data_IF_598694919807
#
_entry.id   IF_598694919807
#
_cell.length_a   1.000
_cell.length_b   1.000
_cell.length_c   1.000
_cell.angle_alpha   90.00
_cell.angle_beta   90.00
_cell.angle_gamma   90.00
#
_symmetry.space_group_name_H-M   'P 1'
#
loop_
_entity.id
_entity.type
_entity.pdbx_description
1 polymer ?
#
# COMPACT_ATOMS: atom_id res chain seq x y z
N UNK A 1 52.39 -62.24 -4.57
CA UNK A 1 52.51 -61.96 -5.65
C UNK A 1 51.72 -62.25 -6.52
N UNK A 2 50.97 -62.18 -7.42
CA UNK A 2 51.49 -60.32 -7.86
C UNK A 2 51.05 -59.34 -8.16
N UNK A 3 51.61 -58.21 -8.40
CA UNK A 3 50.98 -56.69 -8.77
C UNK A 3 50.21 -56.39 -9.95
N UNK A 4 48.96 -55.68 -10.16
CA UNK A 4 47.96 -55.21 -10.98
C UNK A 4 47.86 -53.82 -10.89
N UNK A 5 48.74 -52.68 -11.29
CA UNK A 5 48.04 -51.77 -11.41
C UNK A 5 47.42 -51.47 -12.66
N UNK A 6 46.24 -50.76 -12.32
CA UNK A 6 45.38 -49.88 -13.77
C UNK A 6 45.60 -48.82 -13.28
N UNK A 7 46.08 -48.06 -14.39
CA UNK A 7 45.78 -46.64 -14.71
C UNK A 7 44.25 -46.53 -15.16
N UNK A 8 43.95 -45.19 -14.69
CA UNK A 8 43.03 -44.45 -14.22
C UNK A 8 43.40 -43.24 -15.56
N UNK A 9 43.53 -43.87 -16.37
CA UNK A 9 43.73 -42.00 -17.77
C UNK A 9 42.25 -41.45 -18.00
N UNK A 10 42.84 -40.16 -17.96
CA UNK A 10 42.05 -39.06 -17.98
C UNK A 10 41.00 -38.95 -19.20
N UNK A 11 40.18 -39.07 -19.23
CA UNK A 11 39.06 -38.39 -20.27
C UNK A 11 38.15 -37.30 -19.84
N UNK A 12 39.32 -35.77 -19.85
CA UNK A 12 38.22 -34.64 -20.00
C UNK A 12 38.71 -34.49 -20.94
N UNK A 13 37.91 -34.44 -22.05
CA UNK A 13 37.91 -33.37 -23.33
C UNK A 13 36.54 -32.90 -23.39
N UNK A 14 36.73 -32.13 -23.57
CA UNK A 14 35.96 -30.57 -23.94
C UNK A 14 34.69 -30.97 -24.08
N UNK A 15 33.77 -29.99 -23.25
CA UNK A 15 32.25 -29.23 -23.36
C UNK A 15 32.45 -28.24 -24.53
N UNK A 16 31.53 -28.06 -25.17
CA UNK A 16 31.43 -27.11 -25.87
C UNK A 16 31.17 -25.96 -25.27
N UNK A 17 32.35 -24.91 -25.25
CA UNK A 17 31.72 -23.65 -24.97
C UNK A 17 30.65 -23.21 -25.86
N UNK A 18 29.95 -23.02 -24.67
CA UNK A 18 28.12 -22.27 -25.29
C UNK A 18 28.96 -20.27 -25.76
N UNK A 19 28.56 -20.65 -27.37
CA UNK A 19 28.92 -19.37 -27.70
C UNK A 19 27.70 -17.90 -26.53
N UNK A 20 28.17 -17.21 -26.17
CA UNK A 20 27.60 -16.33 -25.67
C UNK A 20 27.05 -15.07 -26.44
N UNK A 21 25.86 -15.24 -26.84
CA UNK A 21 24.96 -14.33 -27.84
C UNK A 21 25.38 -12.86 -27.48
N UNK A 22 25.91 -11.93 -27.65
CA UNK A 22 25.48 -10.42 -27.09
C UNK A 22 24.44 -9.64 -27.52
N UNK A 23 23.01 -9.67 -27.42
CA UNK A 23 22.65 -8.67 -27.66
C UNK A 23 21.17 -9.15 -27.36
N UNK A 24 20.08 -9.57 -26.24
CA UNK A 24 19.06 -9.25 -25.95
C UNK A 24 18.59 -8.51 -24.96
N UNK A 25 18.11 -7.31 -24.96
CA UNK A 25 17.70 -6.55 -24.08
C UNK A 25 16.40 -7.33 -23.25
N UNK A 26 17.36 -7.99 -22.08
CA UNK A 26 16.45 -8.39 -21.01
C UNK A 26 15.36 -7.43 -20.80
N UNK A 27 14.39 -7.23 -21.40
CA UNK A 27 13.23 -6.30 -20.71
C UNK A 27 12.71 -7.28 -19.37
N UNK A 28 13.69 -6.64 -18.63
CA UNK A 28 12.93 -6.26 -17.19
C UNK A 28 11.76 -5.82 -17.08
N UNK A 29 11.05 -6.12 -17.83
CA UNK A 29 9.19 -5.93 -17.28
C UNK A 29 9.23 -6.34 -15.62
N UNK A 30 9.58 -5.41 -14.68
CA UNK A 30 9.62 -5.44 -13.78
C UNK A 30 8.30 -4.90 -13.42
N UNK A 31 6.77 -5.97 -13.54
CA UNK A 31 5.80 -6.13 -13.11
C UNK A 31 6.06 -6.03 -11.39
N UNK A 32 6.57 -5.11 -11.00
CA UNK A 32 6.34 -4.56 -9.17
C UNK A 32 5.03 -4.39 -9.02
N UNK A 33 4.08 -5.62 -8.60
CA UNK A 33 3.38 -5.38 -7.96
C UNK A 33 3.70 -4.55 -6.66
N UNK A 34 3.38 -3.62 -6.25
CA UNK A 34 3.87 -2.50 -5.51
C UNK A 34 3.09 -3.10 -4.19
N UNK A 35 4.37 -3.07 -3.10
CA UNK A 35 3.63 -3.24 -1.89
C UNK A 35 2.75 -2.32 -1.02
N UNK A 36 2.22 -1.73 -2.06
CA UNK A 36 1.36 -0.43 -1.31
C UNK A 36 -0.57 -0.81 -1.80
N UNK A 37 -1.10 -0.71 -0.85
CA UNK A 37 -2.30 -1.07 -0.35
C UNK A 37 -3.09 0.11 -0.30
N UNK A 38 -4.64 0.34 -1.02
CA UNK A 38 -5.62 1.45 -0.13
C UNK A 38 -6.56 1.31 -0.12
N UNK A 39 -7.06 1.41 1.07
CA UNK A 39 -8.62 1.44 1.04
C UNK A 39 -9.39 2.54 0.82
N UNK A 40 -9.54 2.42 -0.37
CA UNK A 40 -10.36 3.48 -1.29
C UNK A 40 -12.08 3.73 -1.21
N UNK A 41 -12.61 5.04 -1.34
CA UNK A 41 -13.82 5.12 -1.86
C UNK A 41 -13.55 6.55 -2.74
N UNK A 42 -13.96 5.87 -4.06
CA UNK A 42 -14.03 6.69 -5.12
C UNK A 42 -14.91 8.32 -5.44
N UNK A 43 -15.81 8.14 -4.24
CA UNK A 43 -16.34 9.34 -4.01
C UNK A 43 -15.96 10.15 -2.98
N UNK A 44 -15.10 9.92 -2.59
CA UNK A 44 -13.83 11.10 -1.73
C UNK A 44 -12.87 11.65 -2.29
N UNK A 45 -12.50 12.90 -2.61
CA UNK A 45 -11.74 13.71 -2.80
C UNK A 45 -10.27 13.53 -2.09
N UNK A 46 -10.32 13.61 -0.91
CA UNK A 46 -9.34 13.13 -0.01
C UNK A 46 -8.62 11.40 -0.54
N UNK A 47 -9.91 10.36 -0.43
CA UNK A 47 -9.19 9.18 -0.94
C UNK A 47 -8.53 9.86 -2.81
N UNK A 48 -9.52 10.18 -3.47
CA UNK A 48 -8.81 10.46 -5.05
C UNK A 48 -7.35 10.79 -5.05
N UNK A 49 -7.32 12.36 -4.49
CA UNK A 49 -5.90 12.93 -4.27
C UNK A 49 -4.65 11.99 -3.27
N UNK A 50 -5.03 11.05 -2.69
CA UNK A 50 -4.13 10.12 -1.90
C UNK A 50 -3.76 9.08 -3.25
N UNK A 51 -4.46 8.63 -3.90
CA UNK A 51 -4.46 7.82 -5.07
C UNK A 51 -3.60 8.30 -5.84
N UNK A 52 -4.44 9.39 -6.33
CA UNK A 52 -3.43 10.10 -7.17
C UNK A 52 -1.78 10.59 -6.81
N UNK A 53 -1.41 10.81 -5.88
CA UNK A 53 0.11 10.68 -5.20
C UNK A 53 0.61 9.66 -5.03
N UNK A 54 -0.07 8.38 -4.85
CA UNK A 54 0.51 7.38 -4.66
C UNK A 54 1.06 6.71 -6.42
N UNK A 55 0.50 6.82 -7.43
CA UNK A 55 0.62 6.75 -9.09
C UNK A 55 1.63 8.13 -9.22
N UNK A 56 1.64 8.81 -9.05
CA UNK A 56 2.57 10.08 -9.06
C UNK A 56 4.13 9.56 -8.36
N UNK A 57 4.11 8.68 -7.60
CA UNK A 57 5.42 8.32 -7.17
C UNK A 57 6.29 6.79 -8.21
N UNK A 58 5.28 7.10 -9.03
CA UNK A 58 5.50 5.74 -10.12
C UNK A 58 5.15 4.26 -9.50
N UNK A 59 4.47 4.14 -8.39
CA UNK A 59 3.99 3.06 -7.87
C UNK A 59 1.94 2.62 -8.34
N UNK A 60 1.97 1.53 -8.94
CA UNK A 60 0.49 1.30 -8.67
C UNK A 60 -0.01 0.31 -7.77
N UNK A 61 -0.93 0.95 -6.55
CA UNK A 61 -1.48 0.59 -5.68
C UNK A 61 -2.55 -0.65 -5.92
N UNK A 62 -2.43 -1.68 -5.10
CA UNK A 62 -3.78 -2.47 -4.71
C UNK A 62 -4.43 -1.50 -3.87
N UNK A 63 -5.78 -1.16 -5.13
CA UNK A 63 -6.97 -0.49 -4.76
C UNK A 63 -8.30 -1.54 -4.03
N UNK A 64 -8.49 -1.40 -2.68
CA UNK A 64 -9.48 -2.00 -1.93
C UNK A 64 -10.58 -0.63 -2.21
N UNK A 65 -11.86 -1.20 -2.81
CA UNK A 65 -12.97 -0.39 -2.48
C UNK A 65 -13.53 -0.99 -1.54
N UNK A 66 -13.38 -0.26 0.04
CA UNK A 66 -14.21 -0.89 1.06
C UNK A 66 -15.23 -0.66 1.17
N UNK A 67 -15.75 -0.17 1.06
CA UNK A 67 -17.39 -0.13 0.67
C UNK A 67 -18.35 -1.22 -0.61
N UNK A 68 -17.61 -2.05 -1.02
CA UNK A 68 -17.82 -3.21 -2.18
C UNK A 68 -17.22 -4.47 -1.84
N UNK A 69 -16.29 -4.26 -0.90
CA UNK A 69 -15.39 -5.44 -0.09
C UNK A 69 -15.18 -4.91 1.23
N UNK A 70 -15.84 -4.92 2.13
CA UNK A 70 -15.71 -4.31 3.53
C UNK A 70 -14.23 -5.57 4.23
N UNK A 71 -13.37 -4.59 4.40
CA UNK A 71 -12.45 -5.72 5.77
C UNK A 71 -13.12 -6.22 6.72
N UNK A 72 -12.38 -7.59 6.43
CA UNK A 72 -13.26 -8.36 8.15
C UNK A 72 -12.64 -7.71 9.41
N UNK A 73 -13.15 -8.26 10.81
CA UNK A 73 -12.75 -7.71 11.81
C UNK A 73 -11.28 -7.57 12.46
N UNK A 74 -10.46 -9.23 12.09
CA UNK A 74 -9.03 -8.64 11.66
C UNK A 74 -8.59 -8.13 11.59
N UNK A 75 -8.39 -7.99 9.55
CA UNK A 75 -8.01 -6.90 9.18
C UNK A 75 -7.82 -5.48 9.50
N UNK A 76 -9.72 -5.02 9.56
CA UNK A 76 -9.79 -3.50 10.20
C UNK A 76 -8.82 -3.49 11.51
N UNK A 77 -8.68 -4.30 12.75
CA UNK A 77 -8.17 -3.96 14.22
C UNK A 77 -6.82 -3.84 13.52
N UNK A 78 -5.95 -4.94 12.66
CA UNK A 78 -4.45 -4.94 11.88
C UNK A 78 -4.39 -3.51 11.37
N UNK A 79 -5.00 -2.46 10.96
CA UNK A 79 -4.79 -1.69 9.74
C UNK A 79 -5.07 -0.11 11.11
N UNK A 80 -5.93 -0.27 12.21
CA UNK A 80 -6.12 0.36 13.10
C UNK A 80 -5.14 0.57 14.12
N UNK A 81 -4.68 -0.65 14.33
CA UNK A 81 -3.51 -0.70 15.52
C UNK A 81 -2.18 -0.36 14.14
N UNK A 82 -2.12 -0.61 13.29
CA UNK A 82 -0.52 -0.31 12.75
C UNK A 82 -0.74 1.55 12.12
N UNK A 83 -1.87 1.96 12.28
CA UNK A 83 -2.02 3.50 11.73
C UNK A 83 -1.07 4.10 13.56
N UNK A 84 -1.39 3.05 14.67
CA UNK A 84 -0.93 4.05 15.88
C UNK A 84 -2.04 4.57 16.57
N UNK A 85 -3.05 5.08 16.05
CA UNK A 85 -3.90 5.96 16.24
C UNK A 85 -4.88 5.73 16.79
N UNK A 86 -5.63 6.06 17.99
CA UNK A 86 -6.69 5.68 18.80
C UNK A 86 -8.16 5.28 17.66
N UNK A 87 -8.58 3.97 17.99
CA UNK A 87 -10.15 3.79 17.44
C UNK A 87 -10.51 4.87 16.60
N UNK A 88 -10.94 5.74 17.59
CA UNK A 88 -12.24 6.84 17.59
C UNK A 88 -11.55 7.53 16.06
N UNK A 89 -10.53 8.09 15.58
CA UNK A 89 -10.04 8.38 14.76
C UNK A 89 -10.19 7.77 13.22
N UNK A 90 -9.99 6.72 13.45
CA UNK A 90 -10.73 5.76 12.47
C UNK A 90 -12.27 5.43 12.17
N UNK A 91 -12.95 6.08 12.74
CA UNK A 91 -14.18 6.46 12.37
C UNK A 91 -14.66 8.05 11.82
N UNK A 92 -15.55 7.53 11.10
CA UNK A 92 -15.97 8.84 10.08
C UNK A 92 -17.15 9.54 11.19
N UNK A 93 -16.72 10.62 12.02
CA UNK A 93 -17.44 11.09 12.89
C UNK A 93 -18.52 12.05 12.40
N UNK A 94 -17.90 12.82 11.15
CA UNK A 94 -18.72 13.48 10.34
C UNK A 94 -20.36 13.00 9.88
N UNK A 95 -20.32 11.34 10.43
CA UNK A 95 -21.55 10.52 8.84
C UNK A 95 -22.47 10.73 9.69
N UNK A 96 -23.66 10.67 9.30
CA UNK A 96 -25.10 11.04 10.14
C UNK A 96 -25.30 9.33 11.50
N UNK A 97 -24.89 8.32 10.69
CA UNK A 97 -24.98 7.67 11.44
C UNK A 97 -24.05 6.99 12.63
N UNK A 98 -22.72 8.33 12.89
CA UNK A 98 -22.59 8.17 13.74
C UNK A 98 -23.25 8.47 14.90
N UNK A 99 -23.90 9.38 15.24
CA UNK A 99 -24.82 10.31 15.43
C UNK A 99 -26.15 9.38 16.20
N UNK A 100 -26.62 8.87 14.95
CA UNK A 100 -27.62 8.37 15.24
C UNK A 100 -27.96 6.78 15.86
N UNK A 101 -26.23 6.12 15.78
CA UNK A 101 -25.73 5.20 16.63
C UNK A 101 -25.49 5.40 18.00
N UNK A 102 -25.52 6.75 18.25
CA UNK A 102 -25.03 7.13 19.43
C UNK A 102 -23.62 6.83 19.61
N UNK A 103 -22.61 6.72 18.92
CA UNK A 103 -21.31 6.49 19.05
C UNK A 103 -20.15 7.42 19.40
N UNK A 104 -20.80 8.65 19.58
CA UNK A 104 -20.28 9.90 20.63
C UNK A 104 -21.11 9.87 22.01
N UNK A 105 -21.31 8.55 22.60
CA UNK A 105 -22.04 8.45 24.05
C UNK A 105 -21.08 8.14 25.02
N UNK A 106 -21.06 8.97 25.93
CA UNK A 106 -19.69 8.40 26.85
C UNK A 106 -20.16 6.79 27.14
N UNK A 107 -18.95 6.02 27.67
CA UNK A 107 -18.54 4.78 27.58
C UNK A 107 -18.46 4.18 26.54
N UNK A 108 -18.80 4.32 25.44
CA UNK A 108 -18.56 3.92 24.34
C UNK A 108 -17.44 3.92 23.69
N UNK A 109 -16.55 1.48 23.82
CA UNK A 109 -15.85 1.12 24.01
C UNK A 109 -15.43 1.24 22.69
N UNK A 110 -13.81 0.93 22.18
CA UNK A 110 -13.04 0.23 20.76
C UNK A 110 -14.08 -0.95 20.58
N UNK A 111 -14.89 -1.29 21.12
CA UNK A 111 -15.09 -2.86 20.61
C UNK A 111 -16.21 -2.70 19.67
N UNK A 112 -17.13 -1.23 20.23
CA UNK A 112 -18.12 -1.16 19.88
C UNK A 112 -18.24 0.08 18.82
N UNK A 113 -16.91 0.53 18.59
CA UNK A 113 -16.65 1.37 17.37
C UNK A 113 -16.26 0.27 16.21
N UNK A 114 -15.49 -0.48 16.11
CA UNK A 114 -15.16 -1.25 15.14
C UNK A 114 -16.36 -2.44 15.01
N UNK A 115 -17.31 -2.72 15.41
CA UNK A 115 -18.37 -3.55 15.37
C UNK A 115 -19.70 -2.69 14.59
N UNK A 116 -19.97 -1.29 14.89
CA UNK A 116 -20.13 -0.18 14.32
C UNK A 116 -19.81 -0.18 12.58
N UNK A 117 -18.55 -0.10 12.38
CA UNK A 117 -17.77 -0.39 11.44
C UNK A 117 -17.81 -1.50 10.64
N UNK A 118 -17.88 -2.47 11.08
CA UNK A 118 -18.27 -4.14 10.61
C UNK A 118 -19.58 -3.65 9.57
N UNK A 119 -20.31 -3.34 10.90
CA UNK A 119 -21.96 -3.41 10.08
C UNK A 119 -22.19 -2.29 9.35
N UNK A 120 -21.17 -1.58 9.08
CA UNK A 120 -21.65 -0.41 8.55
C UNK A 120 -20.33 0.49 7.73
N UNK A 121 -19.55 0.04 6.38
CA UNK A 121 -18.52 0.40 5.99
C UNK A 121 -18.10 1.76 5.86
N UNK A 122 -19.19 2.73 5.79
CA UNK A 122 -19.20 4.01 5.48
C UNK A 122 -18.89 4.61 6.60
N UNK A 123 -18.99 4.27 7.79
CA UNK A 123 -18.58 4.70 8.94
C UNK A 123 -16.48 4.53 9.36
N UNK A 124 -16.06 3.71 8.54
CA UNK A 124 -14.88 3.40 8.24
C UNK A 124 -14.24 4.96 7.66
N UNK A 125 -13.02 5.42 8.20
CA UNK A 125 -12.19 6.41 7.70
C UNK A 125 -11.58 6.16 6.90
N UNK A 126 -11.59 7.50 5.72
CA UNK A 126 -10.58 6.95 4.38
C UNK A 126 -9.68 8.13 4.20
N UNK A 127 -8.48 7.85 3.25
CA UNK A 127 -8.03 6.33 3.16
C UNK A 127 -7.04 5.91 3.79
N UNK A 128 -6.69 4.77 4.26
CA UNK A 128 -6.02 4.37 4.71
C UNK A 128 -5.25 3.52 3.59
N UNK A 129 -3.70 3.86 4.15
CA UNK A 129 -3.18 3.29 3.20
C UNK A 129 -1.96 2.37 3.59
N UNK A 130 -1.47 1.37 3.57
CA UNK A 130 -0.42 0.33 3.46
C UNK A 130 0.75 0.57 3.08
N UNK A 131 1.95 0.51 3.03
CA UNK A 131 2.89 0.34 2.19
C UNK A 131 4.40 0.19 3.59
N UNK A 132 5.59 -0.78 2.63
CA UNK A 132 6.37 -1.13 3.58
C UNK A 132 6.79 -0.46 4.61
N UNK A 133 6.79 1.00 4.83
CA UNK A 133 7.12 1.91 5.41
C UNK A 133 6.57 2.45 6.71
N UNK A 134 4.85 1.82 6.49
CA UNK A 134 4.07 1.71 7.56
C UNK A 134 2.72 1.78 6.85
N UNK A 135 1.57 2.13 8.26
CA UNK A 135 0.42 2.18 7.88
C UNK A 135 -0.18 3.11 8.41
N UNK A 136 -0.95 4.00 7.40
CA UNK A 136 -1.52 5.48 7.81
C UNK A 136 -2.47 6.06 7.27
N UNK A 137 -3.95 6.47 7.96
CA UNK A 137 -4.85 7.33 7.88
C UNK A 137 -4.74 8.25 7.09
N UNK A 138 -4.52 9.06 5.66
CA UNK A 138 -4.17 9.77 5.36
C UNK A 138 -4.97 11.02 4.73
N UNK A 139 -5.44 11.54 5.93
CA UNK A 139 -6.05 12.76 6.09
C UNK A 139 -5.38 13.73 7.01
N UNK A 140 -5.07 15.04 6.68
CA UNK A 140 -4.87 15.42 5.33
C UNK A 140 -4.28 14.26 4.17
N UNK A 141 -4.78 14.30 2.40
CA UNK A 141 -4.55 13.44 1.82
C UNK A 141 -2.44 13.03 1.54
N UNK A 142 -2.16 14.38 1.65
CA UNK A 142 -0.44 14.44 1.91
C UNK A 142 0.22 13.76 2.96
N UNK A 143 -0.49 13.38 3.69
CA UNK A 143 0.49 12.29 4.51
C UNK A 143 0.64 11.11 4.21
N UNK A 144 -0.11 10.49 3.00
CA UNK A 144 0.80 9.59 2.32
C UNK A 144 2.03 9.96 2.03
N UNK A 145 2.72 10.57 1.39
CA UNK A 145 4.03 11.74 1.22
C UNK A 145 5.14 10.90 2.19
N UNK A 146 4.76 10.56 3.60
CA UNK A 146 5.59 10.42 4.79
C UNK A 146 6.07 8.50 4.49
N UNK A 147 5.04 7.82 4.14
CA UNK A 147 5.24 6.54 3.84
C UNK A 147 5.58 6.09 2.30
N UNK A 148 5.58 7.14 1.61
CA UNK A 148 5.87 6.16 -0.21
C UNK A 148 7.49 6.04 0.00
N UNK A 149 7.17 4.68 -0.31
CA UNK A 149 9.01 4.22 -0.57
C UNK A 149 9.88 4.67 -1.70
N UNK A 150 9.16 5.49 -2.62
CA UNK A 150 9.42 6.36 -3.74
C UNK A 150 9.17 7.80 -3.53
N UNK A 151 10.23 8.44 -4.32
CA UNK A 151 9.72 9.85 -4.24
C UNK A 151 8.68 10.30 -5.22
N UNK A 152 7.95 11.87 -5.32
CA UNK A 152 7.28 12.07 -6.20
C UNK A 152 7.99 12.14 -7.71
N UNK A 153 7.50 11.76 -9.05
CA UNK A 153 8.03 12.12 -9.89
C UNK A 153 7.76 13.39 -10.80
N UNK A 154 7.55 14.10 -10.00
CA UNK A 154 6.60 15.57 -10.74
C UNK A 154 5.64 16.28 -9.59
N UNK A 155 5.56 17.55 -10.09
CA UNK A 155 4.39 18.20 -9.55
C UNK A 155 2.93 18.04 -9.14
N UNK A 156 2.62 17.98 -7.69
CA UNK A 156 1.14 17.52 -7.87
C UNK A 156 0.22 18.32 -7.28
N UNK A 157 -1.13 18.42 -7.81
CA UNK A 157 -1.89 19.72 -6.91
C UNK A 157 -3.43 18.74 -6.98
N UNK A 158 -3.89 18.79 -5.65
CA UNK A 158 -4.55 18.47 -5.42
C UNK A 158 -6.22 19.16 -6.09
N UNK A 159 -7.29 18.42 -6.45
CA UNK A 159 -8.59 18.55 -6.79
C UNK A 159 -8.74 20.08 -6.86
N UNK A 160 -8.79 20.46 -5.08
CA UNK A 160 -9.23 21.87 -4.93
C UNK A 160 -8.25 22.99 -4.99
N UNK A 161 -7.17 22.92 -6.02
CA UNK A 161 -6.03 23.27 -6.34
C UNK A 161 -5.10 23.73 -5.58
N UNK A 162 -4.95 23.50 -4.55
CA UNK A 162 -3.62 23.41 -3.76
C UNK A 162 -2.40 22.42 -4.05
N UNK A 163 -1.41 23.86 -4.03
CA UNK A 163 -0.31 22.41 -4.88
C UNK A 163 0.41 21.91 -3.43
N UNK A 164 0.64 20.49 -3.73
CA UNK A 164 1.35 19.66 -2.77
C UNK A 164 2.73 19.11 -2.75
N UNK A 165 3.04 19.21 -3.98
CA UNK A 165 4.31 18.81 -4.58
C UNK A 165 4.54 19.80 -5.44
N UNK A 166 5.68 20.52 -5.58
CA UNK A 166 6.32 21.57 -6.39
C UNK A 166 6.73 20.34 -7.97
N UNK A 167 7.25 21.13 -8.45
CA UNK A 167 7.70 21.05 -9.89
C UNK A 167 9.30 20.15 -9.57
N UNK A 168 9.89 19.94 -8.78
CA UNK A 168 10.80 19.11 -8.05
C UNK A 168 10.52 17.94 -7.83
N UNK A 169 9.34 17.34 -7.09
CA UNK A 169 8.63 16.59 -6.50
C UNK A 169 9.01 16.48 -4.92
N UNK A 170 9.04 17.99 -4.43
CA UNK A 170 9.27 17.95 -3.41
C UNK A 170 8.07 18.33 -2.61
N UNK A 171 7.64 18.13 -1.29
CA UNK A 171 6.53 19.11 -0.64
C UNK A 171 6.41 20.18 -0.94
N UNK A 172 5.29 20.97 -0.96
CA UNK A 172 5.36 22.71 -1.44
C UNK A 172 5.27 22.96 -0.04
#
# INVERSE_FOLDING_TARGET
MPQGGQQWSAIWQQAPVAHFCPGLPISTSSNTMSDITIYHNPKCGTSRNTLAMIRNSGAEPLVIEYLKTPPDRATLQALIAATGQPVIDAVRTKEALFTELRLDAPGVTDAQLIDAMLAHPILINRPIVVTPLGTRLCRPSELVLDILPAPQQGAFTKEDGEVVVNAQGQRA
#
